data_IF_060488769947
#
_entry.id   IF_060488769947
#
_cell.length_a   1.000
_cell.length_b   1.000
_cell.length_c   1.000
_cell.angle_alpha   90.00
_cell.angle_beta   90.00
_cell.angle_gamma   90.00
#
_symmetry.space_group_name_H-M   'P 1'
#
loop_
_entity.id
_entity.type
_entity.pdbx_description
1 polymer ?
#
# COMPACT_ATOMS: atom_id res chain seq x y z
N UNK A 1 -40.12 -62.52 -37.27
CA UNK A 1 -38.77 -61.98 -37.44
C UNK A 1 -39.03 -60.62 -36.64
N UNK A 2 -38.49 -60.06 -35.53
CA UNK A 2 -38.85 -58.96 -34.75
C UNK A 2 -38.35 -57.90 -35.54
N UNK A 3 -39.24 -57.00 -35.92
CA UNK A 3 -39.81 -55.70 -35.96
C UNK A 3 -38.88 -54.66 -35.94
N UNK A 4 -37.63 -53.90 -36.75
CA UNK A 4 -36.57 -53.16 -36.78
C UNK A 4 -37.46 -51.82 -36.35
N UNK A 5 -36.94 -51.28 -35.40
CA UNK A 5 -37.59 -49.80 -34.46
C UNK A 5 -36.83 -48.53 -35.98
N UNK A 6 -37.47 -47.54 -35.92
CA UNK A 6 -37.56 -46.44 -36.95
C UNK A 6 -35.94 -45.62 -36.58
N UNK A 7 -35.43 -45.26 -37.42
CA UNK A 7 -34.27 -44.59 -37.25
C UNK A 7 -34.43 -43.15 -36.61
N UNK A 8 -33.37 -43.20 -35.69
CA UNK A 8 -33.72 -41.86 -35.04
C UNK A 8 -32.85 -40.51 -36.00
N UNK A 9 -34.03 -39.70 -35.66
CA UNK A 9 -33.04 -38.63 -37.00
C UNK A 9 -32.32 -37.71 -36.19
N UNK A 10 -31.10 -37.55 -36.12
CA UNK A 10 -30.09 -37.47 -35.77
C UNK A 10 -30.22 -35.46 -35.91
N UNK A 11 -30.99 -34.41 -34.95
CA UNK A 11 -30.78 -33.04 -35.27
C UNK A 11 -29.52 -32.23 -35.72
N UNK A 12 -29.71 -31.84 -36.80
CA UNK A 12 -28.48 -30.93 -36.93
C UNK A 12 -27.72 -30.06 -36.38
N UNK A 13 -27.16 -29.74 -35.82
CA UNK A 13 -26.75 -28.32 -34.81
C UNK A 13 -27.50 -27.66 -33.60
N UNK A 14 -26.73 -28.41 -32.48
CA UNK A 14 -26.51 -27.84 -31.39
C UNK A 14 -25.67 -26.87 -31.26
N UNK A 15 -25.22 -25.96 -31.95
CA UNK A 15 -23.81 -25.32 -31.44
C UNK A 15 -24.47 -25.39 -29.99
N UNK A 16 -22.59 -25.20 -29.14
CA UNK A 16 -23.02 -24.48 -27.74
C UNK A 16 -23.31 -23.48 -28.07
N UNK A 17 -24.19 -22.94 -27.43
CA UNK A 17 -24.50 -21.20 -26.64
C UNK A 17 -23.11 -21.42 -26.08
N UNK A 18 -22.91 -19.80 -26.35
CA UNK A 18 -21.18 -19.50 -25.61
C UNK A 18 -21.70 -19.55 -24.13
N UNK A 19 -20.85 -20.20 -23.41
CA UNK A 19 -21.54 -20.20 -21.84
C UNK A 19 -21.19 -18.58 -21.64
N UNK A 20 -22.36 -17.79 -21.03
CA UNK A 20 -22.63 -16.58 -20.50
C UNK A 20 -21.02 -16.26 -19.62
N UNK A 21 -20.34 -15.07 -20.55
CA UNK A 21 -19.20 -14.56 -20.47
C UNK A 21 -18.76 -14.24 -18.93
N UNK A 22 -18.41 -15.27 -18.15
CA UNK A 22 -17.80 -15.36 -17.39
C UNK A 22 -16.30 -14.94 -17.53
N UNK A 23 -15.66 -13.68 -17.90
CA UNK A 23 -14.41 -13.33 -17.97
C UNK A 23 -13.63 -14.09 -17.05
N UNK A 24 -12.89 -14.69 -17.29
CA UNK A 24 -12.23 -15.35 -16.10
C UNK A 24 -11.16 -14.19 -15.03
N UNK A 25 -12.19 -14.52 -13.49
CA UNK A 25 -12.06 -13.66 -12.57
C UNK A 25 -10.16 -13.48 -12.77
N UNK A 26 -9.39 -12.18 -13.11
CA UNK A 26 -7.80 -12.08 -13.00
C UNK A 26 -7.19 -12.46 -11.58
N UNK A 27 -6.60 -13.14 -11.84
CA UNK A 27 -6.06 -13.44 -10.33
C UNK A 27 -5.73 -12.63 -8.99
N UNK A 28 -5.56 -11.96 -9.24
CA UNK A 28 -5.40 -10.77 -8.18
C UNK A 28 -7.15 -9.95 -8.24
N UNK A 29 -8.03 -10.38 -8.09
CA UNK A 29 -9.31 -9.74 -7.94
C UNK A 29 -9.73 -10.24 -6.60
N UNK A 30 -10.38 -9.31 -5.73
CA UNK A 30 -10.83 -9.40 -4.23
C UNK A 30 -12.04 -9.32 -4.36
N UNK A 31 -12.76 -9.80 -3.88
CA UNK A 31 -14.38 -9.93 -3.53
C UNK A 31 -15.03 -9.05 -2.94
N UNK A 32 -13.93 -7.50 -2.24
CA UNK A 32 -14.22 -6.45 -1.64
C UNK A 32 -15.11 -5.28 -2.09
N UNK A 33 -16.36 -5.30 -1.97
CA UNK A 33 -17.39 -4.06 -2.07
C UNK A 33 -16.53 -2.63 -2.08
N UNK A 34 -16.77 -2.09 -3.20
CA UNK A 34 -16.40 -0.22 -3.20
C UNK A 34 -16.48 0.67 -1.64
N UNK A 35 -17.57 0.34 -1.27
CA UNK A 35 -17.78 0.87 0.19
C UNK A 35 -17.13 0.56 1.44
N UNK A 36 -16.55 -0.52 0.98
CA UNK A 36 -15.62 -0.91 2.18
C UNK A 36 -13.98 0.38 2.50
N UNK A 37 -14.29 0.91 1.37
CA UNK A 37 -13.14 1.92 1.41
C UNK A 37 -13.01 3.20 1.62
N UNK A 38 -14.43 4.08 1.91
CA UNK A 38 -14.74 4.85 2.49
C UNK A 38 -14.85 4.10 4.65
N UNK A 39 -15.71 3.21 4.41
CA UNK A 39 -15.83 2.39 5.58
C UNK A 39 -14.44 2.46 6.44
N UNK A 40 -13.56 1.62 5.69
CA UNK A 40 -12.44 1.68 6.52
C UNK A 40 -11.43 3.19 6.76
N UNK A 41 -11.45 4.05 6.14
CA UNK A 41 -11.08 5.29 6.24
C UNK A 41 -11.93 6.10 7.64
N UNK A 42 -13.19 5.49 7.39
CA UNK A 42 -14.24 6.45 8.24
C UNK A 42 -13.97 5.61 9.78
N UNK A 43 -13.96 4.59 9.69
CA UNK A 43 -13.86 3.17 11.19
C UNK A 43 -12.21 3.60 11.77
N UNK A 44 -11.39 3.42 10.42
CA UNK A 44 -10.04 3.31 10.99
C UNK A 44 -9.72 4.71 11.75
N UNK A 45 -10.42 5.43 11.38
CA UNK A 45 -9.99 7.18 11.44
C UNK A 45 -10.29 7.36 13.22
N UNK A 46 -12.11 6.44 13.83
CA UNK A 46 -12.21 6.99 14.61
C UNK A 46 -11.58 6.01 15.85
N UNK A 47 -11.32 4.33 15.05
CA UNK A 47 -10.23 3.54 16.07
C UNK A 47 -9.38 4.20 15.79
N UNK A 48 -8.70 4.50 15.62
CA UNK A 48 -7.25 5.41 15.50
C UNK A 48 -7.40 6.68 16.36
N UNK A 49 -8.06 7.25 16.50
CA UNK A 49 -8.19 8.50 17.70
C UNK A 49 -8.60 8.07 18.96
N UNK A 50 -9.25 7.02 18.94
CA UNK A 50 -9.67 6.36 20.37
C UNK A 50 -8.72 5.93 20.82
N UNK A 51 -7.80 4.74 20.32
CA UNK A 51 -6.47 4.49 20.49
C UNK A 51 -5.79 4.98 21.00
N UNK A 52 -5.34 5.94 20.20
CA UNK A 52 -3.85 6.86 20.34
C UNK A 52 -4.60 7.92 21.95
N UNK A 53 -5.84 8.22 21.91
CA UNK A 53 -6.55 8.82 23.28
C UNK A 53 -6.16 8.23 24.78
N UNK A 54 -6.17 6.89 24.28
CA UNK A 54 -5.92 5.71 25.27
C UNK A 54 -4.06 5.52 25.73
N UNK A 55 -3.58 6.26 24.55
CA UNK A 55 -2.35 5.86 24.91
C UNK A 55 -1.90 7.32 25.10
N UNK A 56 -2.66 8.33 24.94
CA UNK A 56 -2.46 9.93 25.86
C UNK A 56 -2.57 9.74 27.38
N UNK A 57 -4.08 8.94 27.26
CA UNK A 57 -4.65 8.69 28.84
C UNK A 57 -3.74 8.31 29.41
N UNK A 58 -3.06 6.53 29.13
CA UNK A 58 -2.01 6.21 29.71
C UNK A 58 -1.08 6.97 30.46
N UNK A 59 -0.37 7.71 29.58
CA UNK A 59 0.92 8.96 29.86
C UNK A 59 0.37 9.71 30.54
N UNK A 60 -0.46 10.47 30.76
CA UNK A 60 -0.84 11.22 31.93
C UNK A 60 -1.47 10.27 32.87
N UNK A 61 -1.55 9.59 33.03
CA UNK A 61 -1.48 8.45 34.56
C UNK A 61 -0.54 7.96 34.76
N UNK A 62 0.62 8.09 33.80
CA UNK A 62 1.87 7.45 34.74
C UNK A 62 2.82 8.54 34.81
N UNK A 63 2.10 9.95 34.87
CA UNK A 63 3.05 11.03 34.89
C UNK A 63 4.08 11.95 33.96
N UNK A 64 3.94 10.86 32.46
CA UNK A 64 4.54 10.73 31.90
C UNK A 64 3.85 12.39 30.52
N UNK A 65 4.55 12.99 30.09
CA UNK A 65 4.30 14.05 29.13
C UNK A 65 3.14 13.19 28.10
N UNK A 66 2.60 14.14 27.40
CA UNK A 66 2.16 13.14 26.52
C UNK A 66 2.10 13.63 25.13
N UNK A 67 3.58 14.51 25.07
CA UNK A 67 4.14 14.78 23.66
C UNK A 67 5.80 14.41 23.80
N UNK A 68 5.74 13.60 24.38
CA UNK A 68 7.16 12.82 24.35
C UNK A 68 7.30 11.94 22.94
N UNK A 69 8.89 11.70 22.74
CA UNK A 69 8.94 10.99 21.69
C UNK A 69 8.04 9.91 21.81
N UNK A 70 8.81 9.06 22.76
CA UNK A 70 8.19 7.31 23.02
C UNK A 70 6.34 7.58 22.78
N UNK A 71 5.52 8.36 23.53
CA UNK A 71 4.31 8.51 23.43
C UNK A 71 3.61 8.45 21.88
N UNK A 72 4.44 9.94 21.12
CA UNK A 72 4.32 9.91 19.94
C UNK A 72 4.13 8.69 18.94
N UNK A 73 5.67 7.71 19.11
CA UNK A 73 6.04 7.38 18.21
C UNK A 73 4.86 5.87 18.20
N UNK A 74 4.23 5.24 19.98
CA UNK A 74 3.67 4.96 20.25
C UNK A 74 2.19 4.80 19.44
N UNK A 75 1.70 6.12 19.49
CA UNK A 75 0.49 6.72 18.90
C UNK A 75 0.13 6.40 17.33
N UNK A 76 1.39 6.87 16.90
CA UNK A 76 1.73 6.15 15.15
C UNK A 76 1.53 5.20 15.55
N UNK A 77 1.97 4.11 16.09
CA UNK A 77 2.10 2.88 15.62
C UNK A 77 0.78 2.28 15.81
N UNK A 78 -0.02 3.01 17.16
CA UNK A 78 -1.34 2.50 17.45
C UNK A 78 -2.53 2.90 16.27
N UNK A 79 -2.30 3.98 15.91
CA UNK A 79 -3.06 4.70 14.81
C UNK A 79 -2.55 3.98 13.40
N UNK A 80 -1.59 3.46 13.15
CA UNK A 80 -1.44 2.58 11.91
C UNK A 80 -2.19 1.33 11.93
N UNK A 81 -1.89 0.38 13.13
CA UNK A 81 -2.42 -0.49 13.18
C UNK A 81 -4.02 -0.87 13.34
N UNK A 82 -4.65 0.14 13.59
CA UNK A 82 -5.95 0.75 13.34
C UNK A 82 -6.52 0.49 12.30
N UNK A 83 -5.97 1.34 11.63
CA UNK A 83 -6.00 1.30 9.67
C UNK A 83 -6.17 -0.22 9.56
N UNK A 84 -4.74 -1.02 9.76
CA UNK A 84 -4.64 -2.04 8.94
C UNK A 84 -5.78 -3.20 9.76
N UNK A 85 -6.51 -3.55 11.29
CA UNK A 85 -7.16 -4.29 11.78
C UNK A 85 -8.58 -4.15 11.28
N UNK A 86 -8.78 -2.55 10.82
CA UNK A 86 -10.49 -2.48 10.22
C UNK A 86 -10.66 -2.92 9.00
N UNK A 87 -9.58 -2.58 8.33
CA UNK A 87 -9.02 -3.27 6.64
C UNK A 87 -9.20 -4.62 7.25
N UNK A 88 -8.76 -5.67 7.60
CA UNK A 88 -8.55 -6.99 7.70
C UNK A 88 -10.41 -6.89 8.23
N UNK A 89 -10.50 -6.49 9.35
CA UNK A 89 -12.15 -6.78 9.75
C UNK A 89 -12.76 -6.92 8.39
N UNK A 90 -12.92 -5.73 8.01
CA UNK A 90 -13.96 -5.33 6.84
C UNK A 90 -13.48 -6.29 5.53
N UNK A 91 -12.60 -6.61 5.21
CA UNK A 91 -12.21 -7.89 4.30
C UNK A 91 -12.42 -8.94 4.60
N UNK A 92 -13.29 -9.37 5.90
CA UNK A 92 -13.59 -11.13 6.33
C UNK A 92 -14.86 -10.43 6.70
N UNK A 93 -15.96 -9.32 6.35
CA UNK A 93 -17.03 -9.48 6.83
C UNK A 93 -18.14 -9.76 5.92
N UNK A 94 -17.75 -10.09 3.99
CA UNK A 94 -18.77 -10.54 3.10
C UNK A 94 -17.56 -11.37 2.22
N UNK A 95 -17.58 -13.10 2.60
CA UNK A 95 -17.24 -14.06 1.90
C UNK A 95 -16.10 -14.64 2.83
N UNK A 96 -14.92 -15.41 2.22
CA UNK A 96 -14.10 -16.21 2.59
C UNK A 96 -12.92 -15.50 3.67
N UNK A 97 -12.40 -15.96 4.55
CA UNK A 97 -11.23 -15.38 5.20
C UNK A 97 -10.52 -15.03 4.36
N UNK A 98 -9.70 -13.36 4.21
CA UNK A 98 -8.75 -12.81 3.42
C UNK A 98 -7.61 -13.76 3.79
N UNK A 99 -7.01 -14.19 2.94
CA UNK A 99 -5.78 -14.59 2.62
C UNK A 99 -4.86 -13.52 2.00
N UNK A 100 -3.17 -13.91 2.96
CA UNK A 100 -2.33 -13.17 2.67
C UNK A 100 -1.68 -12.43 0.84
N UNK A 101 -2.23 -13.27 0.63
CA UNK A 101 -2.14 -13.40 -1.68
C UNK A 101 -2.80 -12.18 -1.75
N UNK A 102 -4.55 -12.35 -1.32
CA UNK A 102 -5.27 -10.59 -1.42
C UNK A 102 -5.18 -10.03 -1.51
N UNK A 103 -4.26 -9.53 -0.38
CA UNK A 103 -3.35 -8.44 -0.51
C UNK A 103 -2.46 -8.00 -1.16
N UNK A 104 -1.54 -8.94 -1.95
CA UNK A 104 -0.34 -9.36 -2.44
C UNK A 104 0.66 -9.46 -1.94
N UNK A 105 0.55 -10.60 -0.24
CA UNK A 105 1.91 -10.93 -0.14
C UNK A 105 1.73 -11.95 -1.33
N UNK A 106 2.55 -11.99 -2.38
CA UNK A 106 3.25 -12.62 -3.45
C UNK A 106 4.39 -12.77 -3.94
N UNK A 107 4.99 -13.45 -4.42
CA UNK A 107 6.24 -14.14 -4.44
C UNK A 107 6.63 -13.72 -5.72
N UNK A 108 7.38 -13.05 -6.50
CA UNK A 108 7.58 -11.46 -7.72
C UNK A 108 9.48 -12.01 -7.84
N UNK A 109 8.96 -12.68 -9.10
CA UNK A 109 10.60 -12.63 -10.23
C UNK A 109 11.60 -11.56 -9.59
N UNK A 110 12.81 -11.87 -9.18
CA UNK A 110 13.52 -10.89 -8.82
C UNK A 110 13.92 -9.95 -9.71
N UNK A 111 13.91 -10.42 -10.91
CA UNK A 111 14.26 -9.83 -12.33
C UNK A 111 12.92 -8.33 -12.49
N UNK A 112 12.15 -8.99 -12.70
CA UNK A 112 10.73 -7.88 -12.69
C UNK A 112 10.33 -7.32 -11.36
N UNK A 113 11.03 -7.58 -10.05
CA UNK A 113 10.63 -6.59 -8.85
C UNK A 113 11.64 -5.95 -9.09
N UNK A 114 13.27 -5.83 -9.48
CA UNK A 114 14.42 -4.87 -9.59
C UNK A 114 13.74 -3.88 -10.87
N UNK A 115 13.81 -4.42 -11.90
CA UNK A 115 13.40 -3.57 -12.92
C UNK A 115 12.01 -2.59 -12.82
N UNK A 116 11.01 -3.15 -11.79
CA UNK A 116 10.14 -2.15 -11.84
C UNK A 116 10.34 -0.51 -11.05
N UNK A 117 11.25 -1.65 -9.81
CA UNK A 117 11.86 -0.90 -8.67
C UNK A 117 12.50 0.46 -9.09
N UNK A 118 13.29 0.30 -10.02
CA UNK A 118 14.68 1.26 -10.56
C UNK A 118 13.92 2.08 -11.24
N UNK A 119 12.57 1.68 -12.21
CA UNK A 119 11.87 2.20 -12.98
C UNK A 119 10.97 3.01 -12.83
N UNK A 120 10.50 2.69 -11.26
CA UNK A 120 9.37 3.26 -10.36
C UNK A 120 9.95 4.91 -9.47
N UNK A 121 11.03 4.36 -9.41
CA UNK A 121 12.43 5.22 -8.54
C UNK A 121 12.44 6.33 -9.45
N UNK A 122 13.00 5.98 -10.37
CA UNK A 122 13.38 6.83 -11.58
C UNK A 122 12.23 7.90 -12.08
N UNK A 123 11.34 7.55 -12.29
CA UNK A 123 10.59 8.05 -12.51
C UNK A 123 9.67 9.27 -11.26
N UNK A 124 9.31 8.40 -9.88
CA UNK A 124 9.08 9.33 -9.30
C UNK A 124 9.92 10.29 -8.41
N UNK A 125 11.59 9.81 -8.86
CA UNK A 125 12.35 11.39 -8.21
C UNK A 125 12.63 12.23 -9.60
N UNK A 126 12.47 12.01 -10.88
CA UNK A 126 12.14 12.65 -11.66
C UNK A 126 11.28 13.66 -11.65
N UNK A 127 9.77 13.44 -11.32
CA UNK A 127 8.79 14.07 -11.43
C UNK A 127 8.69 14.96 -10.69
N UNK A 128 9.24 14.43 -9.62
CA UNK A 128 9.41 15.55 -8.00
C UNK A 128 10.29 16.32 -8.24
N UNK A 129 11.79 15.99 -8.85
CA UNK A 129 12.53 17.23 -9.33
C UNK A 129 11.98 17.88 -10.21
N UNK A 130 11.33 17.79 -11.10
CA UNK A 130 10.65 18.86 -12.40
C UNK A 130 9.51 19.47 -11.70
N UNK A 131 8.58 18.86 -10.81
CA UNK A 131 7.87 19.54 -9.80
C UNK A 131 8.78 20.15 -9.38
N UNK A 132 9.23 20.21 -8.29
CA UNK A 132 10.22 21.28 -7.16
C UNK A 132 10.19 22.49 -8.20
N UNK A 133 11.36 22.23 -9.79
CA UNK A 133 11.61 23.72 -10.55
C UNK A 133 10.33 24.14 -10.91
N UNK A 134 9.64 23.90 -11.40
CA UNK A 134 7.99 24.38 -11.99
C UNK A 134 7.61 25.24 -10.62
N UNK A 135 7.32 24.90 -9.76
CA UNK A 135 6.42 25.59 -8.55
C UNK A 135 7.37 26.51 -7.78
N UNK A 136 8.67 26.74 -7.81
CA UNK A 136 9.94 27.65 -7.72
C UNK A 136 10.89 27.19 -6.52
N UNK A 137 10.19 25.29 -5.80
CA UNK A 137 10.51 25.55 -4.64
C UNK A 137 12.12 25.11 -4.45
N UNK A 138 12.86 26.70 -3.99
CA UNK A 138 14.15 26.47 -3.79
C UNK A 138 14.71 25.67 -2.31
N UNK A 139 15.89 25.35 -2.37
CA UNK A 139 15.87 23.94 -1.14
C UNK A 139 15.93 24.80 0.02
N UNK A 140 15.63 26.11 -0.03
CA UNK A 140 15.81 26.61 1.65
C UNK A 140 14.27 26.93 2.02
N UNK A 141 12.79 26.72 1.42
CA UNK A 141 11.82 25.96 2.16
C UNK A 141 11.64 25.68 3.18
N UNK A 142 11.81 25.59 4.21
CA UNK A 142 11.99 24.89 5.52
C UNK A 142 11.19 23.84 5.20
N UNK A 143 12.19 22.46 5.44
CA UNK A 143 11.60 20.88 5.53
C UNK A 143 10.99 21.15 6.58
N UNK A 144 9.91 19.60 7.12
CA UNK A 144 8.93 19.78 8.39
C UNK A 144 10.03 19.97 9.53
N UNK A 145 10.22 20.59 10.30
CA UNK A 145 11.13 19.70 11.44
C UNK A 145 9.62 19.24 12.64
N UNK A 146 9.30 18.10 12.60
CA UNK A 146 8.69 17.57 13.50
C UNK A 146 9.17 15.63 13.27
N UNK A 147 10.13 15.33 13.93
CA UNK A 147 9.96 14.11 14.89
C UNK A 147 10.80 14.20 16.37
N UNK A 148 11.14 15.63 16.54
CA UNK A 148 11.52 15.97 18.30
C UNK A 148 12.79 15.14 18.05
N UNK A 149 13.62 14.69 17.26
CA UNK A 149 15.14 13.71 16.99
C UNK A 149 15.78 14.00 17.56
N UNK A 150 15.99 15.05 18.52
CA UNK A 150 16.96 16.06 19.25
C UNK A 150 17.38 15.64 20.45
N UNK A 151 16.64 14.39 20.87
CA UNK A 151 16.72 14.51 22.42
C UNK A 151 17.36 13.49 22.93
N UNK A 152 17.43 12.40 22.10
CA UNK A 152 17.90 11.00 22.65
C UNK A 152 18.49 9.67 21.73
N UNK A 153 19.07 8.91 21.54
CA UNK A 153 19.51 7.80 20.46
C UNK A 153 18.47 6.77 20.51
N UNK A 154 17.54 6.69 21.88
CA UNK A 154 16.52 5.70 21.19
C UNK A 154 15.64 5.90 20.79
N UNK A 155 14.99 7.46 20.85
CA UNK A 155 14.35 8.25 20.38
C UNK A 155 14.16 8.05 18.73
N UNK A 156 15.46 8.12 18.27
CA UNK A 156 15.87 8.30 16.97
C UNK A 156 16.04 6.63 15.97
N UNK A 157 16.59 5.62 17.19
CA UNK A 157 16.27 4.40 16.64
C UNK A 157 14.22 4.07 16.34
N UNK A 158 13.98 4.35 17.76
CA UNK A 158 12.28 4.34 17.59
C UNK A 158 11.77 4.84 16.58
N UNK A 159 12.10 6.25 16.06
CA UNK A 159 11.81 6.72 15.15
C UNK A 159 11.91 6.29 13.88
N UNK A 160 13.29 5.95 13.49
CA UNK A 160 13.91 5.30 12.59
C UNK A 160 13.17 3.88 11.96
N UNK A 161 12.91 2.90 12.93
CA UNK A 161 12.11 1.37 13.13
C UNK A 161 10.57 1.71 12.54
N UNK A 162 10.29 2.92 12.98
CA UNK A 162 8.70 3.60 12.73
C UNK A 162 8.56 3.68 11.20
N UNK A 163 9.61 4.73 10.41
CA UNK A 163 9.21 5.61 9.44
C UNK A 163 10.03 4.83 8.36
N UNK A 164 10.78 3.72 8.65
CA UNK A 164 11.44 2.82 7.60
C UNK A 164 11.39 1.33 7.61
N UNK A 165 10.71 0.48 8.35
CA UNK A 165 9.85 -0.60 8.69
C UNK A 165 8.12 -0.19 8.63
N UNK A 166 7.95 -0.06 9.95
CA UNK A 166 6.79 0.06 10.50
C UNK A 166 5.19 0.36 9.43
N UNK A 167 5.56 1.56 9.49
CA UNK A 167 4.89 2.59 8.27
C UNK A 167 5.50 2.09 6.76
N UNK A 168 5.99 1.48 6.13
CA UNK A 168 6.21 1.05 4.95
C UNK A 168 5.35 -0.41 4.97
N UNK A 169 5.50 -1.18 6.09
CA UNK A 169 4.58 -2.82 6.26
C UNK A 169 3.21 -2.26 6.33
N UNK A 170 2.65 -1.29 7.02
CA UNK A 170 1.11 -1.17 7.18
C UNK A 170 0.49 -0.36 6.28
N UNK A 171 1.25 0.82 5.84
CA UNK A 171 0.75 1.61 5.16
C UNK A 171 0.63 1.15 3.32
N UNK A 172 1.28 0.21 2.80
CA UNK A 172 1.35 -0.42 1.68
C UNK A 172 0.46 -1.94 2.07
N UNK A 173 0.55 -2.22 3.24
CA UNK A 173 -1.09 -3.16 3.46
C UNK A 173 -2.24 -2.78 3.06
N UNK A 174 -2.68 -1.53 3.62
CA UNK A 174 -3.35 -0.53 3.88
C UNK A 174 -3.96 -0.07 2.60
N UNK A 175 -2.93 0.63 1.31
CA UNK A 175 -3.08 1.21 0.43
C UNK A 175 -2.72 0.59 -0.84
N UNK A 176 -2.56 -0.23 -0.59
CA UNK A 176 -2.26 -1.08 -2.14
C UNK A 176 -2.76 -2.63 -1.79
N UNK A 177 -2.47 -3.60 -0.71
CA UNK A 177 -3.42 -4.50 -0.63
C UNK A 177 -4.89 -4.21 -0.47
N UNK A 178 -4.95 -3.34 0.44
CA UNK A 178 -7.09 -3.18 0.82
C UNK A 178 -7.60 -2.06 -0.42
N UNK A 179 -7.18 -0.99 0.11
CA UNK A 179 -7.32 -0.22 -1.23
C UNK A 179 -7.54 -0.09 -2.89
N UNK A 180 -6.19 -0.09 -2.93
CA UNK A 180 -6.21 -0.10 -4.31
C UNK A 180 -6.72 -1.60 -4.78
N UNK A 181 -6.53 -2.51 -3.89
CA UNK A 181 -7.35 -4.04 -4.29
C UNK A 181 -8.74 -3.71 -4.49
N UNK A 182 -9.45 -3.29 -3.72
CA UNK A 182 -10.86 -3.23 -3.65
C UNK A 182 -11.11 -2.34 -4.42
N UNK A 183 -10.77 -0.66 -4.92
CA UNK A 183 -10.94 -0.18 -6.23
C UNK A 183 -10.83 -0.31 -7.49
N UNK A 184 -9.96 -1.19 -7.65
CA UNK A 184 -9.67 -2.05 -8.93
C UNK A 184 -10.70 -2.59 -9.64
N UNK A 185 -12.03 -2.74 -9.36
CA UNK A 185 -13.22 -3.52 -9.57
C UNK A 185 -13.68 -2.22 -10.25
N UNK A 186 -13.69 -1.16 -9.94
CA UNK A 186 -14.02 0.11 -10.80
C UNK A 186 -14.48 -0.17 -12.28
N UNK A 187 -15.27 0.01 -12.75
CA UNK A 187 -15.47 -0.10 -14.07
C UNK A 187 -15.61 1.34 -14.90
N UNK A 188 -14.79 1.88 -15.07
CA UNK A 188 -15.10 3.03 -15.71
C UNK A 188 -14.50 3.34 -17.06
N UNK A 189 -15.49 3.19 -17.51
CA UNK A 189 -15.50 2.86 -19.36
C UNK A 189 -15.45 4.58 -20.09
N UNK A 190 -14.28 4.63 -20.53
CA UNK A 190 -14.46 5.76 -21.45
C UNK A 190 -13.61 5.74 -23.01
N UNK A 191 -14.78 6.42 -23.72
CA UNK A 191 -13.86 5.84 -25.74
C UNK A 191 -14.06 4.43 -25.53
N UNK A 192 -14.86 3.83 -25.14
CA UNK A 192 -14.60 1.93 -25.42
C UNK A 192 -13.46 1.06 -24.40
N UNK A 193 -12.95 1.77 -23.85
CA UNK A 193 -11.37 1.49 -22.99
C UNK A 193 -12.15 1.29 -21.71
N UNK A 194 -11.70 0.40 -20.71
CA UNK A 194 -11.57 0.50 -19.07
C UNK A 194 -10.67 1.13 -18.33
N UNK A 195 -10.66 2.22 -17.93
CA UNK A 195 -9.89 2.97 -17.44
C UNK A 195 -9.74 2.67 -15.68
N UNK A 196 -10.63 2.11 -15.32
CA UNK A 196 -10.77 1.39 -13.35
C UNK A 196 -9.59 1.42 -13.36
N UNK A 197 -8.60 0.64 -13.44
CA UNK A 197 -7.30 0.41 -12.53
C UNK A 197 -6.68 1.73 -12.89
N UNK A 198 -6.98 2.34 -13.69
CA UNK A 198 -5.95 3.74 -13.34
C UNK A 198 -6.79 5.15 -12.95
N UNK A 199 -7.91 4.98 -12.53
CA UNK A 199 -8.51 5.93 -11.78
C UNK A 199 -8.56 5.07 -10.34
N UNK A 200 -8.72 3.76 -9.91
CA UNK A 200 -8.41 3.13 -8.86
C UNK A 200 -6.59 3.87 -8.14
N UNK A 201 -5.12 3.88 -9.34
CA UNK A 201 -4.53 4.40 -8.93
C UNK A 201 -4.44 5.58 -8.36
N UNK A 202 -4.82 6.49 -9.44
CA UNK A 202 -5.14 7.90 -8.79
C UNK A 202 -5.60 8.10 -7.61
N UNK A 203 -7.01 7.49 -7.42
CA UNK A 203 -7.78 7.60 -6.41
C UNK A 203 -6.83 7.32 -5.36
N UNK A 204 -5.96 6.21 -5.33
CA UNK A 204 -5.68 5.80 -3.73
C UNK A 204 -4.05 6.41 -3.63
N UNK A 205 -3.81 7.11 -4.94
CA UNK A 205 -2.64 8.21 -4.80
C UNK A 205 -3.14 9.47 -4.36
N UNK A 206 -3.76 10.00 -4.63
CA UNK A 206 -4.21 11.01 -4.06
C UNK A 206 -5.00 10.92 -2.24
N UNK A 207 -5.31 10.28 -1.88
CA UNK A 207 -5.95 9.64 -0.73
C UNK A 207 -4.51 9.61 0.16
N UNK A 208 -3.96 8.82 -0.68
CA UNK A 208 -2.50 8.57 0.06
C UNK A 208 -1.42 9.90 0.46
N UNK A 209 -1.45 11.07 -0.80
CA UNK A 209 -1.20 12.12 -0.66
C UNK A 209 -1.91 13.06 1.00
N UNK A 210 -3.62 12.57 0.57
CA UNK A 210 -4.48 13.61 1.63
C UNK A 210 -4.04 13.16 3.12
N UNK A 211 -3.66 11.83 3.69
CA UNK A 211 -3.63 11.48 4.79
C UNK A 211 -2.67 11.79 5.56
N UNK A 212 -1.20 12.64 4.07
CA UNK A 212 -0.02 12.83 5.04
C UNK A 212 -0.12 14.60 5.38
N UNK A 213 -1.20 14.88 5.35
CA UNK A 213 -1.46 16.47 5.78
C UNK A 213 -0.79 17.41 6.90
N UNK A 214 -1.21 16.03 8.03
CA UNK A 214 -0.58 16.51 9.14
C UNK A 214 0.66 16.09 9.72
N UNK A 215 1.54 15.72 8.57
CA UNK A 215 3.03 15.31 8.93
C UNK A 215 3.81 16.00 8.28
N UNK A 216 3.19 16.14 7.07
CA UNK A 216 4.38 16.99 5.82
C UNK A 216 3.61 17.97 5.31
N UNK A 217 4.32 18.89 5.01
CA UNK A 217 4.38 20.31 4.24
C UNK A 217 3.55 20.72 3.35
N UNK A 218 2.43 21.26 2.91
CA UNK A 218 1.43 21.20 1.87
C UNK A 218 2.29 20.89 0.68
N UNK A 219 3.41 21.38 0.02
CA UNK A 219 4.15 21.30 -0.79
C UNK A 219 4.56 19.92 -0.85
N UNK A 220 4.33 19.21 -0.25
CA UNK A 220 4.92 17.74 -0.54
C UNK A 220 3.50 17.05 -0.91
N UNK A 221 2.66 17.18 -0.88
CA UNK A 221 1.47 16.24 -0.62
C UNK A 221 1.37 15.90 -2.40
N UNK A 222 1.46 16.83 -3.01
CA UNK A 222 1.52 16.33 -4.57
C UNK A 222 2.57 15.50 -4.70
N UNK A 223 3.45 15.59 -4.73
CA UNK A 223 4.89 14.59 -5.00
C UNK A 223 4.12 13.24 -3.72
N UNK A 224 4.01 13.02 -2.92
CA UNK A 224 3.37 12.30 -1.95
C UNK A 224 1.77 11.38 -2.91
N UNK A 225 1.00 12.11 -3.32
CA UNK A 225 0.21 11.34 -3.93
C UNK A 225 0.61 10.85 -5.30
N UNK A 226 1.60 11.49 -6.01
CA UNK A 226 2.11 11.08 -6.97
C UNK A 226 3.03 9.95 -6.54
N UNK A 227 3.83 9.59 -5.76
CA UNK A 227 4.16 8.42 -5.15
C UNK A 227 3.43 7.19 -4.72
N UNK A 228 2.18 8.04 -3.74
CA UNK A 228 0.83 6.81 -3.92
C UNK A 228 0.81 6.15 -5.14
N UNK A 229 0.58 7.12 -6.09
CA UNK A 229 0.08 6.72 -7.71
C UNK A 229 1.22 5.50 -8.04
N UNK A 230 2.29 5.83 -7.82
CA UNK A 230 3.29 5.17 -8.85
C UNK A 230 3.49 3.81 -7.95
N UNK A 231 3.18 3.75 -6.67
CA UNK A 231 3.60 2.57 -5.63
C UNK A 231 1.96 1.48 -6.42
N UNK A 232 0.77 1.87 -6.31
CA UNK A 232 0.00 1.45 -7.58
C UNK A 232 0.27 1.06 -8.32
N UNK A 233 1.07 1.46 -9.41
CA UNK A 233 1.41 0.92 -10.42
C UNK A 233 2.59 -0.19 -10.48
N UNK A 234 3.55 -0.30 -9.74
CA UNK A 234 4.67 -1.27 -9.01
C UNK A 234 3.52 -2.40 -8.72
N UNK A 235 2.69 -2.39 -7.36
CA UNK A 235 1.65 -3.42 -7.20
C UNK A 235 0.74 -4.12 -8.41
N UNK A 236 0.53 -3.55 -9.67
CA UNK A 236 -0.32 -3.75 -10.47
C UNK A 236 0.75 -4.78 -11.33
N UNK A 237 1.51 -4.12 -11.80
CA UNK A 237 2.71 -5.07 -12.45
C UNK A 237 3.33 -5.92 -12.20
N UNK A 238 3.43 -5.60 -10.73
CA UNK A 238 4.05 -7.00 -10.06
C UNK A 238 2.88 -8.06 -9.37
N UNK A 239 2.13 -8.08 -8.98
CA UNK A 239 1.32 -8.87 -7.96
C UNK A 239 1.46 -8.88 -6.47
N UNK A 240 2.68 -7.73 -6.45
CA UNK A 240 3.38 -8.09 -5.00
C UNK A 240 3.52 -6.33 -4.04
N UNK A 241 3.23 -6.60 -3.36
CA UNK A 241 3.72 -5.77 -1.91
C UNK A 241 5.24 -5.62 -1.40
N UNK A 242 5.97 -6.27 -1.71
CA UNK A 242 7.18 -6.36 -1.77
C UNK A 242 8.02 -5.09 -2.35
N UNK A 243 8.00 -5.15 -3.65
CA UNK A 243 8.37 -4.09 -4.76
C UNK A 243 8.18 -2.95 -3.87
N UNK A 244 7.01 -2.59 -3.56
CA UNK A 244 6.24 -1.71 -3.32
C UNK A 244 6.74 -1.22 -1.40
N UNK A 245 6.94 -2.18 -0.63
CA UNK A 245 7.66 -1.59 0.58
C UNK A 245 8.93 -1.56 0.75
N UNK A 246 9.82 -2.31 -0.36
CA UNK A 246 11.08 -1.66 -0.56
C UNK A 246 11.07 -0.59 -1.09
N UNK A 247 10.37 0.02 -2.07
CA UNK A 247 10.69 1.15 -2.77
C UNK A 247 10.15 3.06 -1.82
N UNK A 248 8.91 2.02 -0.80
CA UNK A 248 8.61 2.72 0.10
C UNK A 248 9.81 3.36 1.40
N UNK A 249 10.28 1.90 1.84
CA UNK A 249 11.29 1.73 3.13
C UNK A 249 12.46 2.73 2.31
N UNK A 250 12.98 2.61 1.68
CA UNK A 250 14.23 3.49 0.43
C UNK A 250 14.09 4.94 0.46
N UNK A 251 12.53 4.88 0.33
CA UNK A 251 12.12 6.62 0.14
C UNK A 251 12.11 7.31 1.37
N UNK A 252 11.57 6.70 2.27
CA UNK A 252 11.53 6.84 3.89
C UNK A 252 13.40 6.99 4.57
N UNK A 253 13.69 5.85 4.42
CA UNK A 253 15.12 6.17 4.65
C UNK A 253 16.19 7.41 4.19
N UNK A 254 15.94 7.68 2.97
CA UNK A 254 16.45 8.85 2.54
C UNK A 254 15.92 10.15 2.63
N UNK A 255 14.45 10.37 2.49
CA UNK A 255 13.89 11.45 3.67
C UNK A 255 14.41 11.73 5.23
N UNK A 256 14.48 10.56 5.89
CA UNK A 256 14.76 10.43 7.19
C UNK A 256 16.29 10.77 7.16
N UNK A 257 17.22 10.32 6.83
CA UNK A 257 18.82 10.28 6.75
C UNK A 257 19.16 11.54 5.92
N UNK A 258 18.80 11.92 4.93
CA UNK A 258 19.53 13.13 4.11
C UNK A 258 19.22 14.34 4.55
N UNK A 259 17.49 14.28 4.42
CA UNK A 259 16.76 15.52 4.85
C UNK A 259 16.69 15.81 6.08
N UNK A 260 16.48 14.97 6.55
CA UNK A 260 16.09 15.28 8.65
C UNK A 260 17.06 15.25 9.08
N UNK A 261 18.04 14.57 9.03
CA UNK A 261 19.10 14.04 10.26
C UNK A 261 20.60 14.28 9.31
N UNK A 262 20.74 14.69 8.65
CA UNK A 262 21.75 15.17 7.31
C UNK A 262 23.05 14.15 7.59
N UNK A 263 22.25 12.60 7.38
CA UNK A 263 23.74 11.65 7.93
C UNK A 263 24.49 11.83 6.31
N UNK A 264 25.84 11.36 6.86
CA UNK A 264 26.05 10.80 5.32
C UNK A 264 25.64 9.38 4.63
N UNK A 265 26.08 9.38 3.11
CA UNK A 265 25.54 8.10 2.73
C UNK A 265 25.48 6.71 3.11
N UNK A 266 26.69 6.48 3.59
CA UNK A 266 26.91 4.90 4.28
C UNK A 266 25.80 4.90 5.68
N UNK A 267 25.90 5.65 6.17
CA UNK A 267 24.44 5.22 7.21
C UNK A 267 23.17 5.49 6.76
N UNK A 268 23.18 6.41 5.52
CA UNK A 268 21.43 6.12 4.62
C UNK A 268 21.89 4.44 4.58
N UNK A 269 22.83 4.34 3.83
CA UNK A 269 22.70 3.32 2.97
C UNK A 269 22.41 1.81 4.42
N UNK A 270 23.10 1.57 5.25
CA UNK A 270 22.87 1.16 6.29
C UNK A 270 21.61 1.09 7.04
N UNK A 271 21.04 2.16 6.96
CA UNK A 271 19.46 2.03 7.47
C UNK A 271 18.60 1.73 6.73
N UNK A 272 19.05 1.88 5.18
CA UNK A 272 18.09 0.90 4.05
C UNK A 272 18.20 -0.08 3.89
N UNK A 273 19.66 -1.05 4.43
CA UNK A 273 19.39 -2.24 3.91
C UNK A 273 19.01 -2.90 5.26
N UNK A 274 19.34 -2.14 6.28
CA UNK A 274 18.60 -2.59 7.36
C UNK A 274 16.95 -3.29 7.97
N UNK A 275 16.43 -2.14 7.39
CA UNK A 275 14.77 -1.90 7.58
C UNK A 275 14.58 -2.77 6.58
N UNK A 276 15.18 -2.92 5.32
CA UNK A 276 14.23 -3.89 4.29
C UNK A 276 14.90 -5.49 4.39
N UNK A 277 15.97 -5.80 5.26
CA UNK A 277 16.17 -6.55 6.39
C UNK A 277 15.08 -7.41 7.27
N UNK A 278 14.91 -6.12 7.98
CA UNK A 278 13.88 -6.47 8.79
C UNK A 278 12.28 -6.70 8.26
N UNK A 279 11.96 -5.70 7.47
CA UNK A 279 10.51 -6.22 6.73
C UNK A 279 10.73 -7.54 5.96
N UNK A 280 11.72 -7.90 5.56
CA UNK A 280 11.63 -9.53 4.91
C UNK A 280 11.55 -10.18 5.74
N UNK A 281 12.49 -10.29 7.04
CA UNK A 281 11.94 -11.14 8.24
C UNK A 281 10.38 -10.89 8.93
N UNK A 282 9.91 -10.02 8.86
CA UNK A 282 8.79 -9.99 9.09
C UNK A 282 7.46 -9.74 7.95
N UNK A 283 8.06 -10.35 7.06
CA UNK A 283 6.89 -10.09 6.03
C UNK A 283 6.88 -11.33 4.95
N UNK A 284 7.74 -11.70 4.87
CA UNK A 284 8.15 -13.25 3.95
C UNK A 284 7.89 -14.34 4.37
N UNK A 285 7.51 -14.91 5.67
CA UNK A 285 6.44 -15.63 5.70
C UNK A 285 5.19 -15.84 5.35
N UNK A 286 4.64 -14.66 4.97
CA UNK A 286 3.27 -14.56 4.23
C UNK A 286 3.36 -15.21 2.77
N UNK A 287 4.33 -14.94 2.35
CA UNK A 287 4.49 -14.57 0.63
C UNK A 287 4.01 -16.37 0.42
N UNK A 288 2.70 -16.53 0.02
CA UNK A 288 1.64 -17.94 -0.25
C UNK A 288 2.66 -17.43 -1.95
N UNK A 289 2.89 -19.27 -1.72
CA UNK A 289 3.58 -19.60 -3.36
C UNK A 289 2.07 -19.45 -4.29
N UNK A 290 2.72 -18.88 -5.18
CA UNK A 290 1.77 -18.75 -6.54
C UNK A 290 0.86 -19.99 -6.73
N UNK A 291 -0.54 -19.72 -6.96
CA UNK A 291 -1.48 -20.76 -7.56
C UNK A 291 -0.97 -21.20 -9.13
N UNK A 292 -0.18 -22.31 -9.85
CA UNK A 292 -0.47 -22.50 -10.41
C UNK A 292 -1.09 -22.26 -11.87
N UNK A 293 -0.80 -21.33 -12.99
CA UNK A 293 -1.46 -20.89 -13.87
C UNK A 293 -2.57 -22.76 -14.10
N UNK A 294 -3.64 -22.27 -14.36
CA UNK A 294 -4.58 -23.58 -14.55
C UNK A 294 -4.44 -24.06 -16.06
N UNK A 295 -3.63 -24.72 -16.46
CA UNK A 295 -3.53 -25.63 -17.28
C UNK A 295 -4.73 -26.53 -18.22
#
# INVERSE_FOLDING_TARGET
>A
MPSLPPPQVSSPDQTPLPSSGVEPTRPDEVPWPIWTVPAAFGLGLVVGVLTTSVVAGVSRGTGSGTNTPAVNIVGDVVFDLSFVLVALWLSGIRGRRPRPSDFGYRKVALSLAVGVFLAAGAAYYVVTALYQVIIGLHGTDKLPKGLGVGQSTAALVGAAIFVCVVAPIAEEFFFRGFVFGALRHWHVRVVGRDLGTWAAAVATGILFGLVHAGSASSQYLIPLAFFGFVLCLVRWRTGSLYPCMALHSVNNSLALGITQLHWNGGAVVGLTAGSLAVIGALTLPLASRRPAPAT
#
